data_IF_319838422164
#
_entry.id   IF_319838422164
#
_cell.length_a   1.000
_cell.length_b   1.000
_cell.length_c   1.000
_cell.angle_alpha   90.00
_cell.angle_beta   90.00
_cell.angle_gamma   90.00
#
_symmetry.space_group_name_H-M   'P 1'
#
loop_
_entity.id
_entity.type
_entity.pdbx_description
1 polymer ?
#
# COMPACT_ATOMS: atom_id res chain seq x y z
N UNK A 1 -52.45 -2.12 44.88
CA UNK A 1 -52.02 -2.53 43.40
C UNK A 1 -50.91 -1.90 42.92
N UNK A 2 -49.72 -2.95 43.48
CA UNK A 2 -48.73 -1.73 43.29
C UNK A 2 -48.13 -1.89 41.73
N UNK A 3 -48.66 -1.05 40.39
CA UNK A 3 -48.02 -1.16 39.27
C UNK A 3 -46.70 -1.14 38.80
N UNK A 4 -45.67 -2.02 38.53
CA UNK A 4 -44.29 -2.13 38.25
C UNK A 4 -44.08 -1.99 37.35
N UNK A 5 -44.05 -0.45 36.80
CA UNK A 5 -43.16 0.07 35.82
C UNK A 5 -41.95 -0.56 35.46
N UNK A 6 -41.81 -1.78 35.17
CA UNK A 6 -40.40 -2.54 34.37
C UNK A 6 -39.77 -1.51 33.57
N UNK A 7 -39.27 -0.56 33.46
CA UNK A 7 -38.63 0.56 32.43
C UNK A 7 -37.05 -0.39 32.19
N UNK A 8 -37.77 -1.26 31.07
CA UNK A 8 -36.11 -1.85 30.10
C UNK A 8 -35.44 -0.65 29.78
N UNK A 9 -34.62 -0.36 30.75
CA UNK A 9 -33.24 0.39 29.88
C UNK A 9 -32.46 -0.23 28.96
N UNK A 10 -32.82 -0.16 28.03
CA UNK A 10 -32.00 -0.63 26.90
C UNK A 10 -30.66 -0.05 26.93
N UNK A 11 -29.49 -0.24 27.31
CA UNK A 11 -28.28 0.03 27.01
C UNK A 11 -28.05 0.06 25.72
N UNK A 12 -27.87 1.07 24.66
CA UNK A 12 -27.11 0.71 23.10
C UNK A 12 -26.10 0.83 23.78
N UNK A 13 -25.40 -0.13 23.60
CA UNK A 13 -24.03 -0.01 23.21
C UNK A 13 -23.31 0.31 22.46
N UNK A 14 -22.89 2.03 22.65
CA UNK A 14 -22.08 2.49 21.27
C UNK A 14 -20.78 1.84 21.21
N UNK A 15 -20.62 0.48 20.50
CA UNK A 15 -19.02 0.50 20.54
C UNK A 15 -18.45 1.25 19.47
N UNK A 16 -17.35 1.33 20.25
CA UNK A 16 -16.44 2.81 19.36
C UNK A 16 -15.99 2.23 18.34
N UNK A 17 -16.45 2.48 17.11
CA UNK A 17 -15.68 2.25 15.53
C UNK A 17 -14.32 2.75 16.09
N UNK A 18 -13.21 1.41 16.41
CA UNK A 18 -11.86 1.82 16.07
C UNK A 18 -11.66 2.64 14.93
N UNK A 19 -10.66 3.32 14.04
CA UNK A 19 -10.74 3.56 12.68
C UNK A 19 -9.30 2.55 12.31
N UNK A 20 -10.12 1.45 11.58
CA UNK A 20 -8.97 0.81 11.10
C UNK A 20 -7.71 1.54 10.28
N UNK A 21 -6.50 1.21 10.76
CA UNK A 21 -5.49 2.08 9.59
C UNK A 21 -5.46 1.30 8.90
N UNK A 22 -5.99 2.39 7.31
CA UNK A 22 -5.77 1.72 6.04
C UNK A 22 -4.70 1.04 6.20
N UNK A 23 -4.07 -0.19 5.39
CA UNK A 23 -3.43 -1.03 5.64
C UNK A 23 -2.54 -0.38 4.42
N UNK A 24 -0.67 -0.02 4.77
CA UNK A 24 -0.45 0.67 4.36
C UNK A 24 0.36 -0.42 3.10
N UNK A 25 0.37 0.29 1.86
CA UNK A 25 0.70 -0.17 0.61
C UNK A 25 2.36 -1.21 0.80
N UNK A 26 2.37 -2.31 0.12
CA UNK A 26 3.43 -3.43 0.39
C UNK A 26 4.97 -2.25 0.16
N UNK A 27 4.62 -1.34 -1.04
CA UNK A 27 5.77 -0.56 -1.49
C UNK A 27 5.88 0.54 -0.75
N UNK A 28 5.28 1.46 0.28
CA UNK A 28 5.42 2.35 0.87
C UNK A 28 6.27 1.72 2.56
N UNK A 29 5.66 0.09 2.53
CA UNK A 29 6.49 -0.56 4.10
C UNK A 29 8.00 -0.43 3.50
N UNK A 30 8.08 -1.35 1.97
CA UNK A 30 9.51 -1.53 1.74
C UNK A 30 10.23 -0.04 1.39
N UNK A 31 9.64 1.03 1.37
CA UNK A 31 10.30 2.20 0.79
C UNK A 31 10.78 2.81 2.70
N UNK A 32 9.99 2.44 3.34
CA UNK A 32 10.45 3.07 4.83
C UNK A 32 11.34 2.50 5.03
N UNK A 33 11.29 0.71 5.12
CA UNK A 33 12.13 0.47 5.37
C UNK A 33 14.12 -0.35 4.83
N UNK A 34 13.52 1.17 3.38
CA UNK A 34 15.15 0.87 2.74
C UNK A 34 16.01 2.07 3.60
N UNK A 35 17.02 2.07 3.61
CA UNK A 35 18.48 2.70 3.88
C UNK A 35 18.55 3.79 2.99
N UNK A 36 17.92 4.11 2.20
CA UNK A 36 18.01 5.44 1.04
C UNK A 36 18.07 6.57 2.00
N UNK A 37 18.52 7.82 1.79
CA UNK A 37 18.72 8.87 2.44
C UNK A 37 17.05 9.76 1.90
N UNK A 38 17.01 9.35 0.93
CA UNK A 38 16.06 10.05 0.33
C UNK A 38 14.16 9.08 0.90
N UNK A 39 14.50 8.49 1.26
CA UNK A 39 13.23 7.79 2.03
C UNK A 39 12.93 7.91 3.19
N UNK A 40 12.10 9.39 2.87
CA UNK A 40 11.62 9.94 3.95
C UNK A 40 9.98 9.32 4.19
N UNK A 41 9.29 9.54 4.78
CA UNK A 41 7.94 9.28 5.34
C UNK A 41 7.34 9.88 4.43
N UNK A 42 7.33 11.04 4.33
CA UNK A 42 6.47 12.27 3.47
C UNK A 42 6.35 11.25 1.72
N UNK A 43 7.81 11.27 1.15
CA UNK A 43 8.00 10.26 0.52
C UNK A 43 7.08 8.87 -0.26
N UNK A 44 7.63 7.90 1.00
CA UNK A 44 7.11 6.58 1.12
C UNK A 44 5.63 6.99 1.26
N UNK A 45 5.10 7.76 1.41
CA UNK A 45 3.59 7.44 1.10
C UNK A 45 3.17 8.14 0.40
N UNK A 46 3.64 8.99 -0.33
CA UNK A 46 3.56 9.88 -2.04
C UNK A 46 3.65 8.22 -2.73
N UNK A 47 4.44 7.32 -2.76
CA UNK A 47 4.83 6.60 -3.49
C UNK A 47 3.84 5.49 -3.30
N UNK A 48 3.62 4.79 -2.14
CA UNK A 48 2.42 4.03 -2.03
C UNK A 48 1.19 4.51 -2.47
N UNK A 49 0.59 6.01 -2.20
CA UNK A 49 -0.21 5.74 -2.73
C UNK A 49 -0.36 6.16 -4.45
N UNK A 50 0.52 6.50 -4.83
CA UNK A 50 0.71 5.89 -6.29
C UNK A 50 0.54 4.85 -6.48
N UNK A 51 1.31 4.25 -6.16
CA UNK A 51 0.97 2.26 -6.25
C UNK A 51 -0.37 1.86 -5.91
N UNK A 52 -0.93 2.38 -5.37
CA UNK A 52 -2.24 2.05 -4.86
C UNK A 52 -3.26 2.20 -5.99
N UNK A 53 -2.80 3.01 -6.70
CA UNK A 53 -3.74 3.34 -7.87
C UNK A 53 -3.04 3.09 -9.15
N UNK A 54 -2.17 2.26 -9.06
CA UNK A 54 -1.77 2.11 -10.60
C UNK A 54 -1.19 0.40 -10.19
N UNK A 55 -0.96 -0.12 -9.51
CA UNK A 55 -0.86 -1.35 -9.50
C UNK A 55 -1.38 -2.31 -8.23
N UNK A 56 -1.90 -3.46 -8.50
CA UNK A 56 -2.73 -4.70 -7.77
C UNK A 56 -1.59 -4.67 -6.98
N UNK A 57 -2.03 -5.50 -5.55
CA UNK A 57 -1.76 -5.22 -4.61
C UNK A 57 -0.54 -6.72 -4.47
N UNK A 58 -0.91 -7.84 -5.52
CA UNK A 58 0.04 -8.78 -6.02
C UNK A 58 1.26 -7.98 -6.81
N UNK A 59 1.27 -7.23 -7.47
CA UNK A 59 2.31 -6.51 -8.21
C UNK A 59 2.60 -5.14 -7.15
N UNK A 60 2.42 -5.16 -6.15
CA UNK A 60 2.93 -4.20 -5.11
C UNK A 60 3.83 -5.11 -4.15
N UNK A 61 3.61 -6.48 -3.85
CA UNK A 61 4.38 -7.32 -3.55
C UNK A 61 5.51 -7.88 -4.01
N UNK A 62 5.29 -7.71 -5.33
CA UNK A 62 6.60 -8.17 -6.28
C UNK A 62 7.50 -6.65 -6.58
N UNK A 63 7.04 -5.48 -6.63
CA UNK A 63 8.06 -4.54 -6.89
C UNK A 63 8.17 -4.02 -5.37
N UNK A 64 8.02 -4.27 -4.35
CA UNK A 64 8.83 -4.11 -3.41
C UNK A 64 9.79 -4.70 -2.86
N UNK A 65 10.07 -5.74 -3.22
CA UNK A 65 11.10 -6.95 -3.41
C UNK A 65 12.50 -5.91 -4.10
N UNK A 66 12.13 -5.39 -5.21
CA UNK A 66 13.24 -4.44 -5.58
C UNK A 66 13.98 -3.71 -4.92
N UNK A 67 13.44 -3.42 -3.70
CA UNK A 67 14.01 -2.58 -2.44
C UNK A 67 15.14 -3.12 -2.01
N UNK A 68 14.81 -4.65 -1.99
CA UNK A 68 16.06 -5.31 -0.89
C UNK A 68 16.73 -6.27 -2.57
N UNK A 69 16.45 -6.69 -3.55
CA UNK A 69 17.47 -6.89 -4.40
C UNK A 69 16.68 -6.34 -5.73
N UNK A 70 17.71 -5.25 -5.62
CA UNK A 70 17.42 -4.34 -6.90
C UNK A 70 18.09 -5.04 -8.29
N UNK A 71 18.64 -6.40 -8.10
CA UNK A 71 19.04 -6.93 -9.82
C UNK A 71 17.76 -7.81 -9.68
N UNK A 72 17.12 -8.09 -8.95
CA UNK A 72 15.64 -8.82 -9.47
C UNK A 72 14.96 -8.27 -10.48
N UNK A 73 14.82 -6.65 -10.35
CA UNK A 73 14.46 -5.62 -11.27
C UNK A 73 14.58 -5.97 -12.61
N UNK A 74 16.32 -6.14 -12.76
CA UNK A 74 16.75 -6.32 -13.78
C UNK A 74 16.35 -7.44 -14.40
N UNK A 75 16.43 -8.80 -14.01
CA UNK A 75 16.17 -10.33 -14.23
C UNK A 75 14.38 -10.41 -15.10
N UNK A 76 13.70 -9.21 -13.94
CA UNK A 76 12.46 -9.17 -14.90
C UNK A 76 12.49 -8.28 -15.75
N UNK A 77 13.03 -7.00 -15.85
CA UNK A 77 13.39 -6.48 -17.51
C UNK A 77 13.83 -7.29 -18.43
N UNK A 78 14.79 -8.41 -18.35
CA UNK A 78 15.66 -8.96 -19.10
C UNK A 78 14.57 -10.35 -19.71
N UNK A 79 13.96 -10.47 -18.88
CA UNK A 79 12.89 -11.51 -19.22
C UNK A 79 12.00 -11.63 -20.09
N UNK A 80 12.12 -12.94 -20.97
CA UNK A 80 11.43 -13.12 -21.85
C UNK A 80 9.85 -13.64 -22.00
N UNK A 81 9.40 -13.52 -20.51
CA UNK A 81 7.81 -14.09 -20.32
C UNK A 81 7.39 -13.24 -20.62
N UNK A 82 5.77 -13.64 -20.93
CA UNK A 82 4.94 -12.90 -21.06
C UNK A 82 4.51 -11.79 -19.82
N UNK A 83 4.62 -12.61 -18.90
CA UNK A 83 4.32 -12.42 -17.52
C UNK A 83 4.91 -11.20 -17.10
N UNK A 84 6.09 -11.42 -16.95
CA UNK A 84 7.10 -10.73 -16.83
C UNK A 84 7.08 -9.07 -17.76
N UNK A 85 6.85 -9.33 -18.64
CA UNK A 85 6.63 -8.26 -19.55
C UNK A 85 6.02 -7.22 -19.25
N UNK A 86 4.02 -7.99 -19.06
CA UNK A 86 3.11 -7.56 -19.06
C UNK A 86 3.34 -6.88 -17.83
N UNK A 87 4.11 -7.26 -16.51
CA UNK A 87 4.38 -6.32 -15.34
C UNK A 87 5.58 -5.51 -15.49
N UNK A 88 6.34 -5.69 -16.24
CA UNK A 88 7.45 -4.45 -16.30
C UNK A 88 6.45 -3.59 -16.76
N UNK A 89 5.80 -3.56 -17.99
CA UNK A 89 5.16 -2.29 -18.27
C UNK A 89 4.27 -1.55 -17.37
N UNK A 90 3.27 -2.27 -16.82
CA UNK A 90 3.02 -1.40 -15.63
C UNK A 90 3.70 -0.82 -14.59
N UNK A 91 5.07 -1.76 -14.07
CA UNK A 91 5.60 -1.24 -13.20
C UNK A 91 6.56 0.16 -13.56
N UNK A 92 6.92 0.52 -14.89
CA UNK A 92 7.23 1.38 -15.91
C UNK A 92 6.38 2.66 -15.52
N UNK A 93 4.96 2.15 -15.92
CA UNK A 93 3.79 3.05 -15.85
C UNK A 93 3.80 3.85 -13.97
N UNK A 94 3.77 2.94 -13.32
CA UNK A 94 4.20 3.57 -12.01
C UNK A 94 5.22 4.31 -11.40
N UNK A 95 6.20 3.85 -12.07
CA UNK A 95 7.59 4.76 -12.02
C UNK A 95 7.54 6.27 -12.27
N UNK A 96 6.83 6.17 -13.60
CA UNK A 96 6.43 7.59 -13.88
C UNK A 96 5.32 8.52 -13.46
N UNK A 97 4.50 7.58 -13.00
CA UNK A 97 3.53 8.61 -12.44
C UNK A 97 3.73 8.84 -10.66
N UNK A 98 4.97 7.88 -10.26
CA UNK A 98 5.71 8.37 -9.22
C UNK A 98 6.34 9.72 -9.07
N UNK A 99 6.85 9.95 -10.07
CA UNK A 99 7.69 10.88 -10.74
C UNK A 99 7.38 11.86 -10.94
N UNK A 100 6.24 12.48 -11.02
CA UNK A 100 5.25 13.21 -11.88
C UNK A 100 4.41 13.86 -10.34
N UNK A 101 3.99 12.77 -9.82
CA UNK A 101 3.53 13.21 -8.10
C UNK A 101 3.84 13.14 -7.52
N UNK A 102 5.07 12.55 -7.12
CA UNK A 102 5.93 13.04 -5.73
C UNK A 102 7.24 13.54 -5.78
N UNK A 103 7.43 14.43 -6.93
CA UNK A 103 8.48 14.87 -6.93
C UNK A 103 10.03 14.38 -6.57
N UNK A 104 10.17 13.39 -7.20
CA UNK A 104 11.32 12.66 -7.24
C UNK A 104 12.37 13.62 -8.33
#
# INVERSE_FOLDING_TARGET
MTKFLLAAVTAMLVMPVLPTPASASPIETACLRSDRPQATRALCRCIGSVAQSTLTRSEQRRAARFFRDPQMAQDIRMSKSDRDNAFWTRYRAFGAAAEQRCAM
#
